data_IF_274704250456
#
_entry.id   IF_274704250456
#
_cell.length_a   1.000
_cell.length_b   1.000
_cell.length_c   1.000
_cell.angle_alpha   90.00
_cell.angle_beta   90.00
_cell.angle_gamma   90.00
#
_symmetry.space_group_name_H-M   'P 1'
#
loop_
_entity.id
_entity.type
_entity.pdbx_description
1 polymer ?
#
# COMPACT_ATOMS: atom_id res chain seq x y z
N UNK A 1 -13.59 12.74 27.49
CA UNK A 1 -14.53 11.98 26.52
C UNK A 1 -13.92 10.25 26.08
N UNK A 2 -14.99 9.39 25.79
CA UNK A 2 -14.03 8.15 26.28
C UNK A 2 -15.19 8.28 24.47
N UNK A 3 -14.25 7.05 23.78
CA UNK A 3 -14.37 6.91 22.37
C UNK A 3 -14.33 5.05 22.33
N UNK A 4 -15.42 4.36 21.81
CA UNK A 4 -15.66 3.28 21.65
C UNK A 4 -14.14 2.59 20.84
N UNK A 5 -13.89 1.62 21.00
CA UNK A 5 -12.29 0.80 20.46
C UNK A 5 -12.81 -0.51 20.12
N UNK A 6 -12.16 -0.86 19.10
CA UNK A 6 -12.02 -2.38 18.43
C UNK A 6 -10.64 -2.75 18.41
N UNK A 7 -10.19 -3.86 18.38
CA UNK A 7 -8.83 -4.82 18.64
C UNK A 7 -9.45 -5.65 16.83
N UNK A 8 -8.67 -5.15 15.83
CA UNK A 8 -9.31 -6.25 14.54
C UNK A 8 -7.83 -6.07 13.52
N UNK A 9 -7.42 -7.30 13.18
CA UNK A 9 -6.21 -7.73 12.87
C UNK A 9 -5.01 -7.38 13.61
N UNK A 10 -4.14 -6.81 13.14
CA UNK A 10 -2.85 -5.48 13.91
C UNK A 10 -3.60 -4.72 14.44
N UNK A 11 -4.42 -3.77 14.07
CA UNK A 11 -5.09 -2.86 14.27
C UNK A 11 -5.65 -1.88 15.38
N UNK A 12 -5.42 -1.01 16.35
CA UNK A 12 -7.14 -1.06 17.44
C UNK A 12 -7.62 0.34 16.45
N UNK A 13 -8.75 0.13 16.63
CA UNK A 13 -9.57 1.21 15.46
C UNK A 13 -10.66 1.86 16.70
N UNK A 14 -10.25 3.18 16.59
CA UNK A 14 -11.04 4.03 17.35
C UNK A 14 -12.15 5.17 16.60
N UNK A 15 -13.66 4.61 17.45
CA UNK A 15 -14.63 5.13 16.29
C UNK A 15 -14.74 6.80 17.02
N UNK A 16 -14.53 7.82 16.40
CA UNK A 16 -14.74 8.97 16.49
C UNK A 16 -16.13 9.80 16.50
N UNK A 17 -17.00 8.45 15.68
CA UNK A 17 -18.16 9.30 15.30
C UNK A 17 -19.09 9.35 16.81
N UNK A 18 -20.30 9.20 16.26
CA UNK A 18 -21.30 9.06 17.27
C UNK A 18 -21.54 7.76 17.95
N UNK A 19 -21.35 7.36 19.18
CA UNK A 19 -20.80 6.04 20.04
C UNK A 19 -22.23 5.53 19.58
N UNK A 20 -23.56 5.54 19.24
CA UNK A 20 -24.47 4.83 19.11
C UNK A 20 -24.18 4.16 17.68
N UNK A 21 -23.40 4.61 16.62
CA UNK A 21 -23.50 4.35 15.19
C UNK A 21 -22.15 2.97 14.90
N UNK A 22 -21.48 3.41 16.42
CA UNK A 22 -19.87 2.21 16.56
C UNK A 22 -20.20 0.67 16.43
N UNK A 23 -21.65 -0.11 16.76
CA UNK A 23 -22.08 -0.71 16.46
C UNK A 23 -22.26 -1.38 15.46
N UNK A 24 -22.80 -0.25 14.34
CA UNK A 24 -23.25 -0.59 13.04
C UNK A 24 -22.06 -0.26 11.94
N UNK A 25 -21.24 -0.07 12.09
CA UNK A 25 -20.01 -0.37 11.56
C UNK A 25 -18.78 -1.39 11.60
N UNK A 26 -18.16 -2.13 11.24
CA UNK A 26 -16.59 -2.75 11.07
C UNK A 26 -15.37 -2.15 10.39
N UNK A 27 -14.51 -2.46 11.35
CA UNK A 27 -13.48 -2.14 11.13
C UNK A 27 -13.05 -2.62 9.13
N UNK A 28 -11.99 -2.08 8.67
CA UNK A 28 -11.79 -2.78 7.17
C UNK A 28 -11.28 -3.73 7.33
N UNK A 29 -11.61 -4.74 6.56
CA UNK A 29 -10.80 -5.99 6.66
C UNK A 29 -9.14 -5.97 6.17
N UNK A 30 -8.52 -6.80 7.57
CA UNK A 30 -7.05 -7.00 7.81
C UNK A 30 -6.50 -8.23 7.91
N UNK A 31 -7.32 -9.27 7.80
CA UNK A 31 -7.04 -10.19 8.36
C UNK A 31 -5.62 -10.79 7.93
N UNK A 32 -5.07 -10.45 6.32
CA UNK A 32 -4.18 -11.16 5.93
C UNK A 32 -2.74 -10.77 7.10
N UNK A 33 -3.03 -9.97 7.85
CA UNK A 33 -1.70 -9.73 8.47
C UNK A 33 -1.67 -10.16 9.69
N UNK A 34 -2.49 -10.87 10.07
CA UNK A 34 -2.60 -12.02 11.16
C UNK A 34 -2.90 -13.74 10.72
N UNK A 35 -3.45 -13.77 9.84
CA UNK A 35 -3.51 -15.10 8.84
C UNK A 35 -2.14 -15.80 8.56
N UNK A 36 -1.86 -17.16 9.14
CA UNK A 36 -0.81 -17.92 8.81
C UNK A 36 -0.32 -18.86 7.70
N UNK A 37 -1.66 -18.58 6.66
CA UNK A 37 -1.15 -18.41 5.01
C UNK A 37 -0.53 -17.51 4.09
N UNK A 38 -0.10 -15.76 5.30
CA UNK A 38 0.42 -15.07 4.55
C UNK A 38 2.07 -14.91 6.13
N UNK A 39 2.81 -14.23 5.45
CA UNK A 39 3.72 -13.71 6.28
C UNK A 39 3.88 -12.08 5.77
N UNK A 40 3.93 -11.65 7.14
CA UNK A 40 3.63 -9.85 6.68
C UNK A 40 4.74 -9.74 7.77
N UNK A 41 5.54 -8.60 6.94
CA UNK A 41 6.46 -7.75 7.65
C UNK A 41 6.32 -5.59 7.46
N UNK A 42 6.89 -5.28 8.12
CA UNK A 42 6.32 -3.77 8.13
C UNK A 42 7.42 -2.76 8.94
N UNK A 43 6.92 -1.40 9.09
CA UNK A 43 7.18 -1.03 10.01
C UNK A 43 6.43 0.64 10.30
N UNK A 44 6.52 1.74 10.85
CA UNK A 44 5.73 2.80 11.14
C UNK A 44 6.72 3.87 11.63
N UNK A 45 6.29 4.90 11.21
CA UNK A 45 7.09 6.80 11.58
C UNK A 45 6.44 7.67 11.64
N UNK A 46 6.93 8.56 11.91
CA UNK A 46 6.01 10.10 11.73
C UNK A 46 6.89 10.33 10.06
N UNK A 47 5.47 11.23 9.63
CA UNK A 47 6.22 11.90 8.19
C UNK A 47 5.60 13.26 8.42
N UNK A 48 6.66 14.08 7.76
CA UNK A 48 6.48 15.46 8.01
C UNK A 48 5.76 16.00 6.50
N UNK A 49 4.61 15.83 6.94
CA UNK A 49 3.30 16.03 5.56
C UNK A 49 2.40 15.54 5.80
N UNK A 50 1.46 16.39 5.53
CA UNK A 50 -0.10 16.27 5.44
C UNK A 50 -0.76 15.15 4.94
N UNK A 51 -1.62 14.92 5.67
CA UNK A 51 -2.52 13.37 5.59
C UNK A 51 -2.81 13.11 4.08
N UNK A 52 -3.26 14.56 3.53
CA UNK A 52 -3.99 14.14 2.35
C UNK A 52 -2.21 13.87 1.13
N UNK A 53 -1.59 14.54 1.13
CA UNK A 53 -0.45 14.27 0.44
C UNK A 53 0.06 12.71 0.33
N UNK A 54 0.14 12.31 1.46
CA UNK A 54 0.38 10.39 1.75
C UNK A 54 -0.89 9.84 1.09
N UNK A 55 -1.82 10.37 1.20
CA UNK A 55 -2.84 9.85 0.24
C UNK A 55 -2.74 9.75 -1.16
N UNK A 56 -2.76 11.09 -1.61
CA UNK A 56 -2.71 11.31 -3.02
C UNK A 56 -1.09 10.36 -3.68
N UNK A 57 -0.23 10.69 -2.47
CA UNK A 57 1.00 9.20 -3.47
C UNK A 57 0.88 7.83 -3.33
N UNK A 58 -0.36 7.33 -2.67
CA UNK A 58 -0.53 6.36 -2.59
C UNK A 58 -2.00 5.75 -4.05
N UNK A 59 -2.90 6.70 -4.10
CA UNK A 59 -3.19 6.79 -4.91
C UNK A 59 -3.27 6.52 -6.78
N UNK A 60 -2.04 7.50 -6.26
CA UNK A 60 -1.02 7.02 -7.96
C UNK A 60 0.28 6.16 -7.91
N UNK A 61 -0.11 5.10 -8.40
CA UNK A 61 0.95 3.82 -8.32
C UNK A 61 2.37 4.35 -9.28
N UNK A 62 1.80 4.77 -10.51
CA UNK A 62 2.62 5.43 -11.70
C UNK A 62 3.92 5.49 -11.49
N UNK A 63 4.12 6.82 -10.36
CA UNK A 63 5.44 7.14 -10.04
C UNK A 63 6.41 6.08 -9.50
N UNK A 64 5.92 4.89 -9.12
CA UNK A 64 6.91 3.77 -8.36
C UNK A 64 8.17 3.67 -9.29
N UNK A 65 7.56 3.18 -10.46
CA UNK A 65 8.41 3.27 -11.90
C UNK A 65 10.05 4.41 -12.05
N UNK A 66 9.61 5.66 -11.61
CA UNK A 66 10.29 6.82 -11.78
C UNK A 66 11.07 7.11 -9.93
N UNK A 67 10.59 6.50 -9.36
CA UNK A 67 11.00 6.69 -7.93
C UNK A 67 12.14 5.43 -7.60
N UNK A 68 11.62 4.85 -8.11
CA UNK A 68 12.99 3.07 -7.80
C UNK A 68 12.20 1.97 -9.14
N UNK A 69 12.69 2.31 -10.13
CA UNK A 69 12.77 1.01 -11.23
C UNK A 69 12.98 -0.21 -10.58
N UNK A 70 13.95 -0.34 -9.76
CA UNK A 70 14.37 -1.78 -9.56
C UNK A 70 13.59 -2.50 -8.76
N UNK A 71 12.37 -1.74 -7.87
CA UNK A 71 11.36 -2.58 -7.20
C UNK A 71 9.97 -2.48 -7.73
N UNK A 72 10.38 -1.35 -9.23
CA UNK A 72 8.78 -1.21 -9.76
C UNK A 72 8.42 -2.99 -10.74
N UNK A 73 7.08 -3.49 -10.84
CA UNK A 73 6.73 -3.98 -11.54
C UNK A 73 7.35 -3.99 -13.17
N UNK A 74 7.60 -4.34 -13.95
CA UNK A 74 8.35 -3.79 -15.23
C UNK A 74 7.04 -3.60 -15.91
N UNK A 75 5.87 -4.03 -15.85
CA UNK A 75 4.58 -3.57 -16.72
C UNK A 75 4.37 -2.54 -16.38
N UNK A 76 4.80 -1.44 -14.85
CA UNK A 76 4.69 -0.27 -14.57
C UNK A 76 5.27 1.54 -15.54
N UNK A 77 6.56 0.41 -16.49
CA UNK A 77 7.40 1.25 -16.82
C UNK A 77 6.90 1.74 -18.28
N UNK A 78 5.61 1.41 -18.79
CA UNK A 78 4.90 1.30 -20.42
C UNK A 78 4.01 2.65 -20.01
N UNK A 79 4.13 3.66 -21.24
CA UNK A 79 3.31 4.46 -21.62
C UNK A 79 2.14 4.42 -22.06
N UNK A 80 1.56 3.45 -21.99
CA UNK A 80 -0.01 2.64 -22.24
C UNK A 80 -0.48 1.66 -21.24
N UNK A 81 -0.36 2.10 -20.28
CA UNK A 81 -1.48 1.53 -18.89
C UNK A 81 -2.59 1.61 -19.36
N UNK A 82 -3.27 0.03 -19.07
CA UNK A 82 -4.09 -0.65 -19.61
C UNK A 82 -5.49 0.15 -18.40
N UNK A 83 -6.60 0.70 -18.69
CA UNK A 83 -7.42 1.19 -18.04
C UNK A 83 -7.92 0.74 -16.59
N UNK A 84 -7.82 1.96 -15.56
CA UNK A 84 -8.26 1.55 -14.37
C UNK A 84 -10.19 1.32 -14.61
N UNK A 85 -10.39 0.49 -13.87
CA UNK A 85 -11.67 -0.57 -13.42
C UNK A 85 -11.84 0.67 -12.43
N UNK A 86 -12.88 1.76 -11.92
CA UNK A 86 -12.84 2.07 -10.69
C UNK A 86 -14.32 1.82 -10.21
N UNK A 87 -14.32 1.65 -8.60
CA UNK A 87 -15.55 1.77 -7.76
C UNK A 87 -15.29 2.45 -6.82
N UNK A 88 -16.80 2.92 -6.44
CA UNK A 88 -16.94 4.38 -5.28
C UNK A 88 -17.81 4.26 -4.47
N UNK A 89 -18.05 4.15 -3.13
CA UNK A 89 -18.47 4.09 -2.28
C UNK A 89 -18.96 5.11 -1.29
N UNK A 90 -19.68 4.70 -0.29
CA UNK A 90 -19.79 5.79 1.01
C UNK A 90 -18.68 6.16 1.38
N UNK A 91 -17.54 5.02 1.28
CA UNK A 91 -16.15 5.06 2.60
C UNK A 91 -14.75 4.66 1.73
N UNK A 92 -15.13 4.07 0.82
CA UNK A 92 -14.25 3.48 0.00
C UNK A 92 -14.07 3.86 -1.10
N UNK A 93 -12.98 3.91 -1.91
CA UNK A 93 -12.34 3.91 -3.44
C UNK A 93 -11.66 2.78 -3.96
N UNK A 94 -12.24 1.78 -4.60
CA UNK A 94 -11.40 0.36 -5.16
C UNK A 94 -11.12 0.73 -6.68
N UNK A 95 -10.30 0.24 -7.23
CA UNK A 95 -9.68 0.27 -8.24
C UNK A 95 -9.26 -1.01 -8.95
N UNK A 96 -9.14 -1.48 -10.20
CA UNK A 96 -7.91 -2.62 -10.57
C UNK A 96 -7.45 -2.52 -12.14
N UNK A 97 -6.90 -3.09 -12.51
CA UNK A 97 -6.07 -2.99 -13.59
C UNK A 97 -5.45 -4.25 -13.86
N UNK A 98 -5.97 -5.05 -15.11
CA UNK A 98 -5.28 -6.55 -15.44
C UNK A 98 -4.47 -5.79 -16.38
N UNK A 99 -3.33 -6.93 -16.65
CA UNK A 99 -1.91 -6.39 -17.98
C UNK A 99 -1.81 -7.89 -17.90
N UNK A 100 -1.81 -7.43 -19.52
CA UNK A 100 -1.53 -9.07 -20.32
C UNK A 100 -0.16 -9.63 -19.73
N UNK A 101 0.23 -11.27 -20.21
CA UNK A 101 1.25 -11.67 -19.77
C UNK A 101 2.26 -10.90 -19.87
N UNK A 102 3.13 -10.81 -19.10
CA UNK A 102 4.60 -9.85 -19.18
C UNK A 102 5.48 -10.93 -18.06
N UNK A 103 6.72 -10.23 -18.38
CA UNK A 103 8.09 -10.72 -17.49
C UNK A 103 7.43 -9.98 -16.12
N UNK A 104 8.15 -10.83 -15.04
CA UNK A 104 8.34 -10.01 -13.75
C UNK A 104 9.33 -9.24 -13.74
N UNK A 105 9.83 -8.44 -12.59
CA UNK A 105 11.29 -7.87 -12.27
C UNK A 105 12.02 -9.54 -11.49
N UNK A 106 13.45 -9.38 -12.08
CA UNK A 106 14.61 -10.41 -11.60
C UNK A 106 14.15 -10.69 -10.22
N UNK A 107 14.24 -9.66 -8.88
CA UNK A 107 13.96 -10.31 -7.78
C UNK A 107 12.67 -10.60 -7.20
N UNK A 108 11.18 -10.23 -8.18
CA UNK A 108 10.18 -11.03 -7.78
C UNK A 108 9.76 -12.18 -9.03
N UNK A 109 10.55 -12.54 -9.73
CA UNK A 109 10.93 -13.72 -10.33
C UNK A 109 12.01 -14.85 -9.01
N UNK A 110 12.75 -14.59 -8.84
CA UNK A 110 13.56 -15.01 -7.60
C UNK A 110 12.83 -14.99 -6.16
N UNK A 111 12.42 -14.50 -5.43
CA UNK A 111 11.17 -14.68 -4.53
C UNK A 111 10.44 -15.11 -4.63
N UNK A 112 9.68 -14.92 -5.86
CA UNK A 112 8.14 -15.79 -6.10
C UNK A 112 8.43 -17.13 -6.02
N UNK A 113 9.75 -17.31 -7.13
CA UNK A 113 10.22 -18.85 -7.58
C UNK A 113 9.64 -19.21 -8.74
N UNK A 114 9.91 -18.49 -9.62
CA UNK A 114 9.03 -18.18 -10.80
C UNK A 114 10.28 -18.31 -11.82
N UNK A 115 9.91 -18.83 -13.32
CA UNK A 115 11.23 -18.41 -14.46
C UNK A 115 11.32 -16.81 -14.86
N UNK A 116 12.69 -16.65 -15.67
CA UNK A 116 13.20 -15.26 -14.89
C UNK A 116 12.69 -14.90 -16.73
N UNK A 117 12.18 -15.98 -17.59
CA UNK A 117 11.99 -16.03 -19.25
C UNK A 117 10.51 -15.91 -19.22
N UNK A 118 9.86 -16.34 -18.02
CA UNK A 118 8.34 -16.72 -17.88
C UNK A 118 8.01 -15.19 -18.04
N UNK A 119 6.29 -15.48 -18.92
CA UNK A 119 5.19 -14.65 -18.66
C UNK A 119 4.17 -14.83 -18.18
N UNK A 120 3.75 -13.86 -17.45
CA UNK A 120 2.50 -13.78 -16.10
C UNK A 120 1.46 -12.85 -16.54
N UNK A 121 0.10 -13.15 -16.29
CA UNK A 121 -1.00 -12.09 -16.30
C UNK A 121 -0.34 -11.80 -15.06
N UNK A 122 -0.73 -10.27 -15.38
CA UNK A 122 -0.24 -9.44 -13.54
C UNK A 122 -1.79 -8.74 -13.09
N UNK A 123 -2.35 -8.53 -11.68
CA UNK A 123 -2.98 -7.89 -11.84
C UNK A 123 -3.14 -6.79 -10.61
N UNK A 124 -3.21 -5.70 -10.86
CA UNK A 124 -3.15 -4.26 -10.25
C UNK A 124 -4.79 -4.20 -9.33
N UNK A 125 -4.68 -4.32 -8.15
CA UNK A 125 -5.76 -3.56 -7.38
C UNK A 125 -5.17 -2.98 -6.32
N UNK A 126 -6.16 -1.67 -5.62
CA UNK A 126 -6.35 -0.81 -4.57
C UNK A 126 -7.60 -0.39 -4.33
N UNK A 127 -7.58 -0.04 -2.87
CA UNK A 127 -8.49 -0.01 -2.26
C UNK A 127 -8.19 1.33 -1.27
N UNK A 128 -8.74 2.76 -1.33
CA UNK A 128 -8.58 3.87 -0.67
C UNK A 128 -10.24 3.21 1.13
N UNK A 129 -9.96 2.94 2.02
CA UNK A 129 -11.00 3.06 2.73
C UNK A 129 -11.02 4.46 3.79
N UNK A 130 -11.83 5.03 4.10
CA UNK A 130 -12.07 6.38 4.65
C UNK A 130 -11.45 6.04 6.55
N UNK A 131 -11.26 6.79 7.30
CA UNK A 131 -10.29 7.84 6.44
C UNK A 131 -8.31 7.96 6.40
N UNK A 132 -8.32 6.91 6.30
CA UNK A 132 -6.72 7.40 6.17
C UNK A 132 -5.96 4.62 5.85
N UNK A 133 -7.11 4.40 5.81
CA UNK A 133 -6.50 3.00 5.21
C UNK A 133 -6.38 2.84 3.27
N UNK A 134 -5.36 2.36 3.55
CA UNK A 134 -4.67 2.44 1.90
C UNK A 134 -4.31 0.47 1.92
N UNK A 135 -5.06 -0.08 0.95
CA UNK A 135 -4.55 -1.23 0.51
C UNK A 135 -4.21 -1.65 -0.99
N UNK A 136 -3.16 -1.86 -1.17
CA UNK A 136 -2.75 -2.35 -2.59
C UNK A 136 -2.50 -3.53 -2.82
N UNK A 137 -2.82 -4.54 -3.79
CA UNK A 137 -2.41 -5.74 -4.04
C UNK A 137 -2.18 -5.84 -5.63
N UNK A 138 -0.98 -6.69 -5.64
CA UNK A 138 -0.41 -7.15 -6.84
C UNK A 138 -0.36 -8.80 -6.69
N UNK A 139 -0.90 -9.23 -7.40
CA UNK A 139 -1.30 -10.78 -7.95
C UNK A 139 -0.29 -10.87 -9.53
N UNK A 140 0.13 -12.18 -9.48
CA UNK A 140 1.03 -13.14 -10.49
C UNK A 140 0.33 -14.00 -10.56
N UNK A 141 -0.42 -14.37 -11.46
CA UNK A 141 -1.01 -15.48 -12.04
C UNK A 141 -0.09 -16.28 -12.94
N UNK A 142 0.13 -17.74 -11.88
CA UNK A 142 1.27 -18.51 -12.05
C UNK A 142 0.28 -20.46 -12.01
N UNK A 143 1.12 -20.99 -11.50
CA UNK A 143 0.58 -22.54 -11.22
C UNK A 143 -0.11 -22.22 -9.84
N UNK A 144 -0.08 -21.20 -9.06
CA UNK A 144 -0.86 -20.93 -8.10
C UNK A 144 -1.07 -19.39 -7.92
N UNK A 145 -1.68 -18.83 -7.65
CA UNK A 145 -1.51 -17.29 -7.60
C UNK A 145 -0.67 -16.19 -6.23
N UNK A 146 -0.10 -16.09 -6.79
CA UNK A 146 1.32 -15.16 -5.75
C UNK A 146 1.13 -13.63 -5.57
N UNK A 147 1.11 -13.13 -4.34
CA UNK A 147 0.00 -11.97 -4.38
C UNK A 147 0.90 -11.50 -2.99
N UNK A 148 1.06 -9.89 -3.58
CA UNK A 148 1.57 -9.24 -2.50
C UNK A 148 0.50 -8.14 -2.02
N UNK A 149 0.09 -8.41 -0.69
CA UNK A 149 -0.39 -7.14 -0.21
C UNK A 149 0.19 -6.02 0.51
N UNK A 150 0.51 -4.76 0.14
CA UNK A 150 0.65 -3.54 1.14
C UNK A 150 -0.42 -2.79 1.75
N UNK A 151 -0.30 -2.51 2.99
CA UNK A 151 -1.21 -1.79 3.78
C UNK A 151 -0.80 -0.40 4.56
N UNK A 152 -1.39 0.58 4.39
CA UNK A 152 -0.38 1.94 4.30
C UNK A 152 -2.30 2.22 5.94
N UNK A 153 -2.26 2.36 6.83
CA UNK A 153 -2.40 3.00 7.84
C UNK A 153 -2.19 4.13 8.09
N UNK A 154 -2.50 5.49 7.83
CA UNK A 154 -2.31 6.93 7.96
C UNK A 154 -2.94 7.36 8.78
N UNK A 155 -2.63 8.10 9.81
CA UNK A 155 -3.43 8.70 11.08
C UNK A 155 -2.75 10.00 11.22
N UNK A 156 -3.93 11.28 10.53
CA UNK A 156 -3.16 12.48 11.11
C UNK A 156 -2.91 12.79 12.34
N UNK A 157 -1.67 13.32 12.60
CA UNK A 157 -1.28 14.08 13.87
C UNK A 157 -1.14 15.17 13.90
N UNK A 158 -1.01 16.05 13.23
CA UNK A 158 -1.21 17.42 13.00
C UNK A 158 -1.64 17.80 11.31
N UNK A 159 -1.83 19.21 10.85
CA UNK A 159 -1.78 19.87 9.51
C UNK A 159 -0.86 18.99 8.73
N UNK A 160 0.49 19.09 9.27
CA UNK A 160 2.11 18.67 8.73
C UNK A 160 2.38 17.46 9.44
N UNK A 161 2.17 16.77 9.85
CA UNK A 161 2.52 15.56 10.53
C UNK A 161 1.28 14.50 10.36
N UNK A 162 1.87 12.98 9.45
CA UNK A 162 0.98 12.08 9.45
C UNK A 162 2.07 10.58 9.90
N UNK A 163 1.18 10.17 11.13
CA UNK A 163 1.87 8.51 11.56
C UNK A 163 1.26 7.96 10.35
N UNK A 164 2.93 6.86 9.50
CA UNK A 164 2.39 6.19 9.01
C UNK A 164 2.84 4.76 9.28
N UNK A 165 2.26 3.52 9.41
CA UNK A 165 2.97 2.33 9.09
C UNK A 165 2.06 1.85 8.16
N UNK A 166 3.11 1.13 7.79
CA UNK A 166 3.14 0.17 6.57
C UNK A 166 3.08 -1.17 6.85
N UNK A 167 3.18 -1.74 5.52
CA UNK A 167 3.25 -3.44 6.18
C UNK A 167 2.88 -4.18 4.38
N UNK A 168 3.50 -5.18 4.49
CA UNK A 168 3.94 -5.70 3.06
C UNK A 168 3.86 -7.29 3.63
N UNK A 169 2.42 -8.06 2.69
CA UNK A 169 2.57 -9.55 3.21
C UNK A 169 1.99 -10.16 1.73
N UNK A 170 2.55 -11.16 2.51
CA UNK A 170 2.49 -12.04 0.94
C UNK A 170 1.69 -13.68 1.01
N UNK A 171 1.17 -14.05 0.34
CA UNK A 171 0.79 -15.85 0.47
C UNK A 171 1.85 -17.00 -0.49
N UNK A 172 3.02 -15.90 -0.36
CA UNK A 172 4.10 -17.40 -0.95
C UNK A 172 5.87 -16.98 -0.13
N UNK A 173 6.40 -18.10 -0.13
CA UNK A 173 7.90 -17.88 0.48
C UNK A 173 7.59 -17.49 1.32
N UNK A 174 7.17 -18.29 2.71
CA UNK A 174 6.63 -17.77 3.79
C UNK A 174 7.66 -17.68 5.15
N UNK A 175 8.85 -18.47 4.35
CA UNK A 175 10.26 -18.29 5.40
C UNK A 175 10.53 -17.21 5.93
N UNK A 176 11.49 -17.23 7.12
CA UNK A 176 12.48 -16.15 7.22
C UNK A 176 13.25 -15.62 5.87
N UNK A 177 13.92 -16.39 5.69
CA UNK A 177 14.84 -16.57 4.58
C UNK A 177 14.11 -14.85 3.52
N UNK A 178 13.55 -15.08 3.20
CA UNK A 178 12.43 -14.06 1.99
C UNK A 178 12.19 -13.15 2.95
N UNK A 179 11.97 -13.01 4.26
CA UNK A 179 11.53 -11.86 4.37
C UNK A 179 12.81 -11.12 4.53
N UNK A 180 14.02 -11.98 5.30
CA UNK A 180 15.09 -11.20 5.47
C UNK A 180 16.02 -10.67 3.91
N UNK A 181 15.43 -11.11 3.15
CA UNK A 181 15.86 -10.33 1.46
C UNK A 181 14.55 -9.14 1.41
N UNK A 182 13.40 -9.36 1.62
CA UNK A 182 12.32 -7.87 1.24
C UNK A 182 12.32 -6.91 2.26
N UNK A 183 12.41 -7.32 3.36
CA UNK A 183 12.42 -6.51 4.29
C UNK A 183 13.16 -4.89 3.89
N UNK A 184 14.45 -4.83 3.55
CA UNK A 184 15.48 -4.12 3.10
C UNK A 184 15.14 -3.25 1.89
N UNK A 185 14.55 -4.03 0.84
CA UNK A 185 14.11 -3.23 -0.32
C UNK A 185 13.22 -2.74 -0.08
N UNK A 186 12.00 -3.12 0.59
CA UNK A 186 10.80 -2.19 1.01
C UNK A 186 11.06 -0.97 1.79
N UNK A 187 12.04 -1.18 3.34
CA UNK A 187 12.42 -0.43 4.04
C UNK A 187 13.33 0.88 3.43
N UNK A 188 14.29 0.55 2.48
CA UNK A 188 14.46 1.29 1.53
C UNK A 188 13.57 2.36 0.98
N UNK A 189 12.80 1.36 0.07
CA UNK A 189 12.07 2.30 -0.76
C UNK A 189 10.78 3.17 -0.35
N UNK A 190 10.11 2.85 0.83
CA UNK A 190 9.24 3.56 1.50
C UNK A 190 10.17 4.27 2.71
N UNK A 191 11.45 4.85 3.13
CA UNK A 191 12.23 5.74 3.29
C UNK A 191 12.26 6.98 2.58
N UNK A 192 12.56 6.21 1.19
CA UNK A 192 13.02 7.36 -0.22
C UNK A 192 11.72 7.67 -0.38
N UNK A 193 10.15 7.54 -0.51
CA UNK A 193 8.75 7.91 -0.73
C UNK A 193 8.67 8.93 0.70
N UNK A 194 9.26 8.69 1.91
CA UNK A 194 9.17 9.60 3.25
C UNK A 194 9.92 10.80 2.62
N UNK A 195 10.88 10.70 2.14
CA UNK A 195 11.70 12.05 1.81
C UNK A 195 11.68 12.71 0.67
N UNK A 196 11.09 12.21 -0.19
CA UNK A 196 9.98 12.89 -1.16
C UNK A 196 9.22 13.69 -0.74
N UNK A 197 8.40 13.37 0.28
CA UNK A 197 6.92 13.35 1.00
C UNK A 197 7.07 14.64 1.38
N UNK A 198 8.29 14.43 2.42
CA UNK A 198 8.64 15.67 3.29
C UNK A 198 9.41 16.78 2.52
N UNK A 199 9.95 16.72 1.75
CA UNK A 199 10.57 17.41 0.69
C UNK A 199 9.21 18.41 0.00
N UNK A 200 8.19 18.18 -0.89
CA UNK A 200 7.04 18.21 -0.92
C UNK A 200 6.35 19.57 -0.35
N UNK A 201 5.82 18.48 1.11
CA UNK A 201 5.79 19.51 1.77
C UNK A 201 5.91 20.97 2.18
N UNK A 202 7.37 20.69 2.05
CA UNK A 202 8.52 21.70 2.32
C UNK A 202 8.59 23.07 1.31
N UNK A 203 8.33 22.37 0.49
CA UNK A 203 8.34 23.07 -0.88
C UNK A 203 6.75 24.01 -0.98
N UNK A 204 5.07 23.10 -0.56
CA UNK A 204 3.78 23.86 -0.51
C UNK A 204 3.90 24.59 0.52
N UNK A 205 4.92 24.45 1.85
CA UNK A 205 5.14 25.45 3.14
C UNK A 205 5.56 26.89 2.73
N UNK A 206 7.02 26.82 1.19
CA UNK A 206 7.89 27.72 1.34
C UNK A 206 7.04 28.39 0.25
N UNK A 207 6.09 28.00 -0.99
CA UNK A 207 5.81 28.66 -1.85
C UNK A 207 4.66 29.33 -1.64
N UNK A 208 3.83 28.84 -0.59
CA UNK A 208 2.41 28.87 -0.32
C UNK A 208 0.98 28.39 -1.66
N UNK A 209 1.99 27.01 -2.02
CA UNK A 209 0.92 26.31 -3.04
C UNK A 209 -0.57 25.67 -2.04
N UNK A 210 -1.59 26.77 -2.84
CA UNK A 210 -2.97 25.91 -2.23
C UNK A 210 -3.34 24.83 -2.55
N UNK A 211 -3.43 23.61 -2.01
CA UNK A 211 -3.43 22.10 -2.42
C UNK A 211 -5.04 22.13 -2.92
N UNK A 212 -5.74 23.20 -3.18
CA UNK A 212 -7.13 23.70 -3.80
C UNK A 212 -8.56 22.75 -3.01
#
# INVERSE_FOLDING_TARGET
RSYPVREDGSFVWVWAGEPGAATLRRPPATHWLRDSNWATFGSSWETNAGLRLLQDNFADISHVAQVDAAIAPPVLSGTDLPPLDVSVTETSVAFSRQFAPAHVGSWQSQVMGLPEDGLFAQLEEGEFVAPGLWVDRWSVQADSERTFIFTHALTPISDRITGHTWSVSRNFALGAAAQGTLFPIFDAYYRRVKAILEGMQSMIDTDGYDEG
#
